data_IF_854660624969
#
_entry.id   IF_854660624969
#
_cell.length_a   1.000
_cell.length_b   1.000
_cell.length_c   1.000
_cell.angle_alpha   90.00
_cell.angle_beta   90.00
_cell.angle_gamma   90.00
#
_symmetry.space_group_name_H-M   'P 1'
#
loop_
_entity.id
_entity.type
_entity.pdbx_description
1 polymer ?
#
# COMPACT_ATOMS: atom_id res chain seq x y z
N UNK A 1 12.33 -24.95 -2.28
CA UNK A 1 13.67 -23.29 -2.15
C UNK A 1 12.57 -22.14 -3.19
N UNK A 2 12.89 -20.51 -2.12
CA UNK A 2 12.32 -19.86 -2.92
C UNK A 2 12.80 -18.56 -1.96
N UNK A 3 13.14 -17.44 -3.24
CA UNK A 3 13.93 -16.12 -3.43
C UNK A 3 12.81 -14.79 -3.14
N UNK A 4 12.75 -14.21 -2.47
CA UNK A 4 11.94 -13.00 -2.46
C UNK A 4 12.02 -11.97 -3.47
N UNK A 5 13.65 -11.60 -3.51
CA UNK A 5 14.36 -10.96 -4.58
C UNK A 5 15.40 -12.12 -5.08
N UNK A 6 15.53 -11.88 -6.61
CA UNK A 6 16.48 -12.74 -7.19
C UNK A 6 16.76 -12.31 -8.64
N UNK A 7 17.62 -12.18 -9.50
CA UNK A 7 17.65 -12.68 -10.81
C UNK A 7 18.45 -14.24 -11.69
N UNK A 8 17.65 -14.22 -12.88
CA UNK A 8 17.90 -15.39 -13.79
C UNK A 8 19.88 -14.98 -14.07
N UNK A 9 20.10 -15.99 -13.93
CA UNK A 9 21.33 -15.89 -14.40
C UNK A 9 21.72 -17.83 -14.73
N UNK A 10 21.77 -17.55 -16.49
CA UNK A 10 21.69 -18.89 -16.76
C UNK A 10 19.96 -19.64 -16.59
N UNK A 11 20.28 -20.70 -16.44
CA UNK A 11 19.00 -21.71 -15.34
C UNK A 11 19.12 -21.74 -14.21
N UNK A 12 19.30 -21.07 -13.69
CA UNK A 12 19.31 -20.66 -12.19
C UNK A 12 19.10 -19.33 -11.03
N UNK A 13 18.40 -19.39 -10.35
CA UNK A 13 17.71 -18.15 -9.71
C UNK A 13 19.08 -18.04 -8.98
N UNK A 14 19.36 -16.74 -8.09
CA UNK A 14 20.21 -16.41 -7.55
C UNK A 14 19.51 -14.89 -6.48
N UNK A 15 19.67 -15.18 -4.94
CA UNK A 15 19.57 -13.97 -4.49
C UNK A 15 19.89 -12.49 -4.50
N UNK A 16 19.78 -11.64 -5.24
CA UNK A 16 20.25 -10.02 -5.09
C UNK A 16 18.99 -9.02 -5.31
N UNK A 17 19.17 -7.94 -4.16
CA UNK A 17 18.28 -7.26 -3.78
C UNK A 17 19.11 -5.70 -4.57
N UNK A 18 18.49 -5.99 -6.41
CA UNK A 18 19.22 -4.95 -6.96
C UNK A 18 17.84 -4.90 -8.05
N UNK A 19 17.66 -3.85 -8.21
CA UNK A 19 16.51 -3.02 -9.26
C UNK A 19 15.84 -3.96 -10.26
N UNK A 20 14.59 -4.47 -10.63
CA UNK A 20 14.19 -5.20 -11.40
C UNK A 20 14.45 -6.62 -10.99
N UNK A 21 14.68 -7.15 -9.52
CA UNK A 21 14.83 -8.08 -9.18
C UNK A 21 13.54 -8.57 -8.65
N UNK A 22 13.28 -9.52 -8.63
CA UNK A 22 11.99 -10.23 -8.53
C UNK A 22 11.83 -12.05 -7.93
N UNK A 23 10.64 -12.32 -6.98
CA UNK A 23 10.59 -13.61 -6.58
C UNK A 23 10.89 -14.78 -7.43
N UNK A 24 11.57 -15.29 -7.07
CA UNK A 24 11.91 -16.95 -7.38
C UNK A 24 11.67 -18.14 -6.69
N UNK A 25 10.77 -18.87 -7.29
CA UNK A 25 10.66 -20.21 -6.28
C UNK A 25 11.10 -22.01 -7.00
N UNK A 26 11.76 -22.79 -6.72
CA UNK A 26 12.07 -24.09 -7.17
C UNK A 26 10.79 -25.16 -6.52
N UNK A 27 10.52 -25.78 -7.76
CA UNK A 27 9.61 -26.32 -7.73
C UNK A 27 9.55 -27.80 -8.19
N UNK A 28 8.94 -28.86 -7.22
CA UNK A 28 9.25 -30.48 -7.95
C UNK A 28 7.87 -30.74 -8.33
N UNK A 29 7.32 -31.05 -8.61
CA UNK A 29 5.73 -31.42 -9.48
C UNK A 29 6.23 -33.36 -9.61
N UNK A 30 5.29 -33.80 -8.92
CA UNK A 30 5.45 -35.40 -9.41
C UNK A 30 3.87 -35.64 -9.94
N UNK A 31 3.81 -36.63 -10.90
CA UNK A 31 2.66 -37.21 -11.60
C UNK A 31 2.06 -38.60 -11.14
N UNK A 32 1.15 -38.94 -10.86
CA UNK A 32 0.68 -40.11 -10.15
C UNK A 32 1.72 -41.16 -11.15
N UNK A 33 2.12 -41.14 -11.97
CA UNK A 33 3.00 -42.25 -12.49
C UNK A 33 4.35 -41.88 -11.60
N UNK A 34 4.59 -41.19 -10.60
CA UNK A 34 5.90 -40.95 -10.06
C UNK A 34 7.08 -40.13 -10.87
N UNK A 35 6.33 -39.43 -12.04
CA UNK A 35 7.35 -38.63 -13.19
C UNK A 35 7.83 -37.43 -12.22
N UNK A 36 8.92 -37.22 -12.04
CA UNK A 36 9.02 -35.72 -11.41
C UNK A 36 9.58 -34.90 -12.17
N UNK A 37 9.04 -33.64 -12.46
CA UNK A 37 9.91 -32.33 -12.50
C UNK A 37 10.10 -31.00 -11.96
N UNK A 38 11.38 -30.70 -12.13
CA UNK A 38 11.72 -29.65 -11.54
C UNK A 38 12.36 -28.50 -11.91
N UNK A 39 12.17 -27.43 -11.69
CA UNK A 39 12.26 -26.15 -12.53
C UNK A 39 12.06 -25.13 -11.51
N UNK A 40 13.03 -23.65 -12.15
CA UNK A 40 12.20 -22.69 -11.51
C UNK A 40 11.30 -21.53 -12.25
N UNK A 41 10.12 -21.12 -11.64
CA UNK A 41 9.32 -20.52 -11.42
C UNK A 41 9.46 -18.65 -11.05
N UNK A 42 9.11 -17.81 -11.69
CA UNK A 42 9.37 -16.85 -11.55
C UNK A 42 8.05 -15.64 -12.43
N UNK A 43 7.68 -14.70 -11.45
CA UNK A 43 6.66 -14.06 -12.24
C UNK A 43 7.61 -12.69 -12.71
N UNK A 44 9.24 -12.71 -12.88
CA UNK A 44 9.36 -11.37 -14.08
C UNK A 44 9.79 -10.47 -13.65
N UNK A 45 9.87 -9.28 -13.84
CA UNK A 45 10.65 -8.33 -13.92
C UNK A 45 10.26 -6.96 -14.82
N UNK A 46 9.90 -5.62 -15.05
CA UNK A 46 10.36 -4.78 -15.75
C UNK A 46 11.71 -4.97 -17.09
N UNK A 47 12.27 -5.81 -16.02
CA UNK A 47 13.90 -6.13 -16.51
C UNK A 47 13.75 -7.06 -17.34
N UNK A 48 13.35 -8.64 -16.98
CA UNK A 48 13.53 -10.03 -17.06
C UNK A 48 12.29 -10.79 -17.08
N UNK A 49 12.05 -11.19 -17.99
CA UNK A 49 10.22 -12.16 -18.64
C UNK A 49 10.12 -13.13 -17.49
N UNK A 50 8.69 -13.42 -17.18
CA UNK A 50 8.26 -14.22 -16.63
C UNK A 50 9.09 -15.68 -17.19
N UNK A 51 9.05 -16.08 -16.12
CA UNK A 51 9.50 -18.04 -16.27
C UNK A 51 8.26 -18.95 -15.65
N UNK A 52 7.77 -19.48 -16.68
CA UNK A 52 6.50 -20.36 -16.43
C UNK A 52 7.15 -22.14 -16.87
N UNK A 53 6.64 -22.76 -16.04
CA UNK A 53 6.56 -24.20 -15.61
C UNK A 53 5.35 -25.42 -16.57
N UNK A 54 5.52 -25.33 -17.61
CA UNK A 54 4.45 -26.46 -18.64
C UNK A 54 4.37 -27.97 -18.21
N UNK A 55 3.09 -28.04 -17.41
CA UNK A 55 3.26 -29.25 -16.44
C UNK A 55 3.23 -30.51 -17.81
N UNK A 56 2.14 -30.26 -18.67
CA UNK A 56 1.83 -31.12 -19.56
C UNK A 56 0.89 -30.15 -21.02
N UNK A 57 0.28 -30.28 -21.85
CA UNK A 57 -0.17 -29.46 -22.80
C UNK A 57 -2.04 -28.83 -22.54
N UNK A 58 -1.82 -28.99 -21.40
CA UNK A 58 -3.20 -28.34 -20.99
C UNK A 58 -3.30 -27.20 -19.90
N UNK A 59 -1.58 -27.79 -18.93
CA UNK A 59 -1.51 -27.06 -17.56
C UNK A 59 -0.10 -26.42 -17.70
N UNK A 60 -0.17 -24.75 -17.31
CA UNK A 60 1.06 -23.92 -17.00
C UNK A 60 0.97 -23.90 -15.60
N UNK A 61 1.95 -24.41 -14.78
CA UNK A 61 2.16 -23.64 -13.39
C UNK A 61 2.81 -22.04 -13.34
N UNK A 62 2.39 -21.41 -13.04
CA UNK A 62 2.68 -19.82 -13.43
C UNK A 62 2.82 -18.77 -11.76
N UNK A 63 3.48 -18.17 -11.46
CA UNK A 63 3.76 -17.35 -10.31
C UNK A 63 3.21 -16.06 -10.25
N UNK A 64 1.98 -16.02 -9.42
CA UNK A 64 0.90 -14.36 -9.65
C UNK A 64 1.66 -13.64 -9.36
N UNK A 65 1.17 -11.98 -9.63
CA UNK A 65 1.64 -10.84 -9.32
C UNK A 65 1.49 -11.13 -7.82
N UNK A 66 2.94 -10.48 -6.93
CA UNK A 66 2.44 -10.20 -5.29
C UNK A 66 1.91 -8.49 -5.55
N UNK A 67 0.15 -8.30 -4.41
CA UNK A 67 0.50 -7.43 -4.08
C UNK A 67 0.39 -6.80 -3.19
N UNK A 68 1.00 -5.26 -3.44
CA UNK A 68 1.32 -4.25 -2.29
C UNK A 68 0.85 -4.50 -0.62
N UNK A 69 1.11 -4.79 0.18
CA UNK A 69 0.88 -4.53 1.41
C UNK A 69 0.35 -3.08 1.96
N UNK A 70 1.57 -2.25 1.41
CA UNK A 70 1.75 -1.04 2.40
C UNK A 70 2.67 0.00 1.34
N UNK A 71 2.12 0.86 1.11
CA UNK A 71 3.07 1.68 0.03
C UNK A 71 3.41 3.07 0.82
N UNK A 72 4.59 3.12 0.89
CA UNK A 72 5.29 3.84 1.97
C UNK A 72 6.11 4.93 1.49
N UNK A 73 6.85 6.13 1.51
CA UNK A 73 7.40 7.07 1.00
C UNK A 73 8.09 7.95 2.08
N UNK A 74 9.64 7.91 2.02
CA UNK A 74 10.01 8.54 3.07
C UNK A 74 10.41 10.06 2.78
N UNK A 75 10.15 10.93 3.32
CA UNK A 75 10.24 12.52 2.61
C UNK A 75 11.11 13.35 4.23
N UNK A 76 11.67 14.15 3.40
CA UNK A 76 12.48 14.88 4.17
C UNK A 76 11.61 16.14 3.98
N UNK A 77 10.99 16.94 5.02
CA UNK A 77 10.36 18.60 4.68
C UNK A 77 11.60 19.26 5.57
N UNK A 78 11.91 20.39 4.67
CA UNK A 78 12.52 21.71 4.67
C UNK A 78 11.65 22.96 5.41
N UNK A 79 11.99 23.36 6.50
CA UNK A 79 11.10 24.26 7.32
C UNK A 79 12.01 25.66 7.07
N UNK A 80 11.51 26.61 7.07
CA UNK A 80 11.66 28.07 6.85
C UNK A 80 12.84 28.31 7.89
N UNK A 81 12.23 27.63 8.74
CA UNK A 81 13.70 28.27 10.65
C UNK A 81 14.99 27.38 9.80
N UNK A 82 15.18 26.75 8.87
CA UNK A 82 16.59 25.62 8.65
C UNK A 82 16.43 24.41 9.25
N UNK A 83 15.45 23.89 9.83
CA UNK A 83 15.28 22.90 10.39
C UNK A 83 14.86 22.09 9.12
N UNK A 84 15.27 20.48 9.11
CA UNK A 84 14.50 19.11 8.32
C UNK A 84 14.76 18.30 9.39
N UNK A 85 13.29 18.11 8.85
CA UNK A 85 12.68 16.92 9.78
C UNK A 85 12.35 15.70 8.56
N UNK A 86 12.33 14.59 8.75
CA UNK A 86 12.38 12.83 7.98
C UNK A 86 10.75 12.72 8.64
N UNK A 87 9.86 12.15 7.81
CA UNK A 87 8.38 11.35 7.56
C UNK A 87 8.36 10.39 7.31
N UNK A 88 7.85 9.43 7.19
CA UNK A 88 7.58 8.11 6.45
C UNK A 88 6.04 8.68 6.22
N UNK A 89 5.49 8.74 5.02
CA UNK A 89 4.33 8.81 4.91
C UNK A 89 3.54 7.13 4.19
N UNK A 90 2.43 6.87 4.69
CA UNK A 90 2.12 5.69 4.14
C UNK A 90 0.51 5.82 3.49
N UNK A 91 0.19 4.78 2.24
CA UNK A 91 -0.80 5.66 1.93
C UNK A 91 -1.89 5.07 2.95
N UNK A 92 -3.45 6.30 2.61
CA UNK A 92 -4.48 6.56 3.97
C UNK A 92 -3.56 6.81 5.41
N UNK A 93 -2.69 7.03 5.15
CA UNK A 93 -2.33 8.13 6.72
C UNK A 93 -1.61 9.00 6.40
N UNK A 94 -2.03 10.40 6.37
CA UNK A 94 -1.47 11.30 5.85
C UNK A 94 -0.36 11.56 7.07
N UNK A 95 0.48 12.27 6.69
CA UNK A 95 1.04 12.87 7.88
C UNK A 95 1.15 14.80 8.45
N UNK A 96 0.61 14.92 9.10
CA UNK A 96 0.52 16.36 9.95
C UNK A 96 1.34 16.82 10.16
N UNK A 97 1.61 18.48 9.45
CA UNK A 97 2.78 19.19 9.46
C UNK A 97 2.21 20.97 10.29
N UNK A 98 2.46 21.27 10.90
CA UNK A 98 1.76 22.63 11.08
C UNK A 98 0.89 23.46 10.40
N UNK A 99 -0.28 22.64 9.94
CA UNK A 99 -1.62 22.69 10.08
C UNK A 99 -1.78 22.29 8.42
N UNK A 100 -0.44 21.00 8.13
CA UNK A 100 -0.72 21.04 6.87
C UNK A 100 -0.89 19.32 6.49
N UNK A 101 -2.01 18.58 6.12
CA UNK A 101 -1.81 17.50 5.41
C UNK A 101 -1.17 16.66 4.54
N UNK A 102 -0.32 15.98 4.65
CA UNK A 102 0.53 15.50 3.11
C UNK A 102 0.05 14.00 3.14
N UNK A 103 -0.54 13.94 1.93
CA UNK A 103 -0.49 12.61 1.65
C UNK A 103 0.10 11.94 0.33
N UNK A 104 -0.17 10.72 0.76
CA UNK A 104 0.95 9.95 -1.03
C UNK A 104 -0.33 9.98 -1.39
N UNK A 105 -0.34 10.36 -2.89
CA UNK A 105 -1.47 9.98 -4.03
C UNK A 105 -0.96 9.12 -4.72
N UNK A 106 0.20 8.46 -5.75
CA UNK A 106 0.30 7.76 -6.33
C UNK A 106 1.79 7.51 -6.42
N UNK A 107 2.44 6.87 -7.04
CA UNK A 107 3.76 5.93 -7.36
C UNK A 107 4.44 5.64 -8.76
N UNK A 108 5.12 5.44 -9.14
CA UNK A 108 5.34 4.43 -10.14
C UNK A 108 5.00 3.26 -9.87
N UNK A 109 3.72 2.60 -10.97
CA UNK A 109 3.15 1.41 -10.52
C UNK A 109 4.11 0.39 -11.55
N UNK A 110 4.44 0.84 -12.71
CA UNK A 110 5.07 -0.46 -13.38
C UNK A 110 6.43 -1.06 -12.56
N UNK A 111 7.10 -0.17 -11.90
CA UNK A 111 8.19 -0.46 -11.34
C UNK A 111 7.96 -1.36 -9.63
N UNK A 112 6.63 -0.81 -9.10
CA UNK A 112 6.41 -1.21 -7.92
C UNK A 112 6.79 -0.96 -6.55
N UNK A 113 7.90 -2.19 -6.20
CA UNK A 113 8.52 -1.74 -5.36
C UNK A 113 9.68 -1.11 -5.68
N UNK A 114 10.30 -1.15 -6.90
CA UNK A 114 11.65 -0.09 -7.64
C UNK A 114 10.80 1.01 -7.83
N UNK A 115 10.12 1.41 -7.33
CA UNK A 115 9.38 2.87 -7.75
C UNK A 115 10.39 4.06 -7.46
N UNK A 116 10.79 5.05 -8.93
CA UNK A 116 11.29 6.09 -8.63
C UNK A 116 11.02 7.40 -8.53
N UNK A 117 9.60 7.39 -8.60
CA UNK A 117 9.00 8.38 -7.87
C UNK A 117 7.80 8.20 -7.06
N UNK A 118 7.00 9.08 -6.21
CA UNK A 118 6.30 9.33 -5.55
C UNK A 118 5.49 10.44 -5.43
N UNK A 119 3.79 10.35 -6.08
CA UNK A 119 2.99 11.80 -6.14
C UNK A 119 2.52 12.05 -4.98
N UNK A 120 2.80 13.75 -4.27
CA UNK A 120 2.54 13.72 -2.74
C UNK A 120 1.64 14.75 -3.01
N UNK A 121 0.45 14.68 -2.34
CA UNK A 121 -0.47 16.16 -2.12
C UNK A 121 -0.17 16.98 -1.27
N UNK A 122 -0.40 18.50 -0.59
CA UNK A 122 -0.21 18.81 0.32
C UNK A 122 -1.48 19.78 0.10
N UNK A 123 -2.66 19.57 1.74
CA UNK A 123 -3.66 20.22 2.05
C UNK A 123 -3.74 20.29 3.21
N UNK A 124 -4.41 22.08 3.11
CA UNK A 124 -4.37 23.02 4.19
C UNK A 124 -6.04 23.75 4.25
N UNK A 125 -6.55 22.75 4.99
CA UNK A 125 -7.83 23.61 5.57
C UNK A 125 -8.07 23.55 6.83
N UNK A 126 -7.88 25.25 7.12
CA UNK A 126 -8.25 26.08 8.25
C UNK A 126 -9.56 25.94 9.05
N UNK A 127 -10.54 25.74 7.96
CA UNK A 127 -11.99 26.03 8.71
C UNK A 127 -12.71 24.76 8.67
N UNK A 128 -12.04 23.38 8.67
CA UNK A 128 -12.77 22.42 9.47
C UNK A 128 -12.30 22.27 10.92
N UNK A 129 -12.13 23.11 11.32
CA UNK A 129 -12.50 23.22 13.25
C UNK A 129 -13.58 24.56 12.85
N UNK A 130 -13.83 24.84 12.17
CA UNK A 130 -15.37 26.12 12.28
C UNK A 130 -16.34 25.00 12.19
N UNK A 131 -16.14 24.41 11.01
CA UNK A 131 -17.03 23.24 10.51
C UNK A 131 -17.63 22.15 12.20
N UNK A 132 -16.49 21.69 12.03
CA UNK A 132 -16.90 21.41 13.83
C UNK A 132 -17.52 21.41 14.61
N UNK A 133 -17.06 22.79 15.03
CA UNK A 133 -17.71 23.98 15.84
C UNK A 133 -19.16 23.84 15.61
N UNK A 134 -19.40 24.18 14.20
CA UNK A 134 -21.33 24.20 13.56
C UNK A 134 -21.77 23.32 13.92
N UNK A 135 -21.37 21.70 13.38
CA UNK A 135 -21.49 20.51 13.71
C UNK A 135 -22.24 19.96 15.25
N UNK A 136 -21.28 20.83 16.17
CA UNK A 136 -21.47 20.28 18.16
C UNK A 136 -22.50 21.06 18.01
N UNK A 137 -22.68 22.56 18.15
CA UNK A 137 -23.47 23.59 17.92
C UNK A 137 -25.19 22.58 17.82
N UNK A 138 -24.82 22.47 16.61
CA UNK A 138 -26.45 21.71 15.96
C UNK A 138 -27.13 20.60 17.03
N UNK A 139 -25.57 19.64 17.14
CA UNK A 139 -25.52 18.21 18.10
C UNK A 139 -26.27 18.93 19.43
N UNK A 140 -26.15 20.05 20.06
CA UNK A 140 -26.42 20.25 21.61
C UNK A 140 -27.94 20.67 20.79
N UNK A 141 -28.16 21.87 19.70
CA UNK A 141 -29.62 22.10 19.99
C UNK A 141 -30.61 21.40 19.86
N UNK A 142 -30.29 19.63 19.41
CA UNK A 142 -31.01 18.51 18.84
C UNK A 142 -31.25 18.01 20.25
N UNK A 143 -30.24 17.78 21.35
CA UNK A 143 -30.56 17.43 22.45
C UNK A 143 -31.06 18.36 23.67
N UNK A 144 -31.17 19.56 23.50
CA UNK A 144 -31.87 20.90 23.96
C UNK A 144 -33.07 20.26 23.39
N UNK A 145 -33.79 20.17 22.32
CA UNK A 145 -34.73 20.09 21.90
C UNK A 145 -35.56 18.68 22.38
N UNK A 146 -34.85 18.32 22.47
CA UNK A 146 -35.34 16.02 23.29
C UNK A 146 -35.24 16.57 24.70
N UNK A 147 -34.85 17.30 25.26
CA UNK A 147 -34.96 17.54 26.89
C UNK A 147 -36.21 18.57 27.32
N UNK A 148 -36.14 19.58 26.48
CA UNK A 148 -37.16 20.70 26.94
C UNK A 148 -38.43 19.94 26.17
N UNK A 149 -38.98 19.03 24.91
CA UNK A 149 -39.49 18.21 24.70
C UNK A 149 -40.15 17.49 25.58
N UNK A 150 -39.32 16.88 26.62
CA UNK A 150 -39.56 15.90 27.66
C UNK A 150 -40.49 16.65 28.95
N UNK A 151 -39.62 17.37 29.11
CA UNK A 151 -40.29 18.55 30.57
C UNK A 151 -41.42 19.20 29.94
N UNK A 152 -41.94 19.35 29.01
CA UNK A 152 -42.98 20.03 29.41
C UNK A 152 -44.32 18.50 29.04
N UNK A 153 -44.30 17.57 28.97
CA UNK A 153 -45.17 16.42 29.14
C UNK A 153 -45.54 15.80 30.44
N UNK A 154 -44.34 16.35 31.47
CA UNK A 154 -44.72 16.00 32.79
C UNK A 154 -45.33 16.75 33.90
N UNK A 155 -45.93 18.00 32.94
CA UNK A 155 -46.92 19.21 33.64
C UNK A 155 -48.44 18.63 33.45
N UNK A 156 -48.72 17.49 32.62
CA UNK A 156 -50.41 17.41 32.25
C UNK A 156 -50.68 15.87 32.76
N UNK A 157 -50.27 15.90 33.83
CA UNK A 157 -50.68 14.92 34.95
C UNK A 157 -51.56 14.83 35.79
#
# INVERSE_FOLDING_TARGET
KHFKNSIQFGENFHPVNETGSCPAAFIEIEDENNKKQTAWISRGSHLHPSVLLPIDSSYTLAMLEPEAKSYKSDISVYFKSGDIQKYTIEVNKPVHINGWDIYQTDYNKELGEWSDYSIIEMVRDPWLNVIYFGVFLMLIGVVLLIYSGKVNNNDLV
#
